data_IF_982235645113
#
_entry.id   IF_982235645113
#
_cell.length_a   1.000
_cell.length_b   1.000
_cell.length_c   1.000
_cell.angle_alpha   90.00
_cell.angle_beta   90.00
_cell.angle_gamma   90.00
#
_symmetry.space_group_name_H-M   'P 1'
#
loop_
_entity.id
_entity.type
_entity.pdbx_description
1 polymer ?
#
# COMPACT_ATOMS: atom_id res chain seq x y z
N UNK A 1 31.42 25.49 39.06
CA UNK A 1 31.80 24.60 37.88
C UNK A 1 30.69 24.29 37.13
N UNK A 2 30.73 25.01 35.84
CA UNK A 2 29.65 24.56 34.55
C UNK A 2 30.61 24.69 33.42
N UNK A 3 31.16 23.59 33.09
CA UNK A 3 32.26 23.28 31.89
C UNK A 3 31.30 23.53 30.81
N UNK A 4 31.44 24.49 29.54
CA UNK A 4 31.18 25.02 28.42
C UNK A 4 32.12 23.82 27.61
N UNK A 5 31.58 23.26 26.64
CA UNK A 5 32.47 22.20 25.69
C UNK A 5 33.07 23.24 24.65
N UNK A 6 34.19 22.71 24.50
CA UNK A 6 34.81 23.98 23.20
C UNK A 6 34.56 23.83 22.09
N UNK A 7 34.44 25.39 21.43
CA UNK A 7 34.41 25.57 19.96
C UNK A 7 35.46 24.85 19.37
N UNK A 8 35.29 24.24 18.03
CA UNK A 8 36.21 23.77 17.22
C UNK A 8 36.17 24.74 16.28
N UNK A 9 37.32 25.29 15.45
CA UNK A 9 37.39 25.78 14.47
C UNK A 9 37.73 25.52 13.01
N UNK A 10 36.57 25.55 11.76
CA UNK A 10 36.48 25.16 10.57
C UNK A 10 37.12 26.51 9.94
N UNK A 11 38.59 25.82 9.56
CA UNK A 11 39.19 26.54 8.56
C UNK A 11 39.71 25.68 7.24
N UNK A 12 38.98 25.44 6.20
CA UNK A 12 39.25 25.10 5.07
C UNK A 12 40.34 23.98 4.47
N UNK A 13 40.33 23.82 2.95
CA UNK A 13 39.52 24.11 1.99
C UNK A 13 38.85 23.05 1.22
N UNK A 14 38.16 23.37 0.58
CA UNK A 14 37.33 23.08 -0.38
C UNK A 14 38.13 21.99 -1.78
N UNK A 15 38.26 21.10 -1.74
CA UNK A 15 38.59 19.83 -2.41
C UNK A 15 37.67 19.10 -3.26
N UNK A 16 37.37 19.14 -4.78
CA UNK A 16 36.53 18.33 -4.91
C UNK A 16 36.88 16.85 -5.24
N UNK A 17 35.55 16.55 -5.01
CA UNK A 17 35.03 14.88 -4.77
C UNK A 17 34.36 15.06 -5.97
N UNK A 18 34.25 14.25 -7.07
CA UNK A 18 33.53 13.60 -7.84
C UNK A 18 32.20 13.29 -7.61
N UNK A 19 30.96 13.70 -8.33
CA UNK A 19 29.56 12.88 -7.96
C UNK A 19 30.24 11.44 -8.67
N UNK A 20 30.12 10.33 -7.94
CA UNK A 20 30.15 8.88 -8.21
C UNK A 20 28.71 8.86 -8.04
N UNK A 21 28.00 8.74 -9.74
CA UNK A 21 26.45 8.09 -9.33
C UNK A 21 26.69 6.84 -8.89
N UNK A 22 26.12 6.64 -7.65
CA UNK A 22 25.61 5.25 -6.90
C UNK A 22 24.55 5.06 -7.51
N UNK A 23 23.64 4.77 -8.51
CA UNK A 23 22.34 4.03 -8.28
C UNK A 23 22.66 2.74 -7.70
N UNK A 24 22.39 3.07 -6.12
CA UNK A 24 21.93 2.09 -5.29
C UNK A 24 20.61 1.26 -5.56
N UNK A 25 20.58 0.59 -6.44
CA UNK A 25 19.53 -0.65 -7.47
C UNK A 25 19.41 -1.38 -6.46
N UNK A 26 18.38 -1.05 -5.73
CA UNK A 26 17.54 -2.11 -4.20
C UNK A 26 16.89 -3.71 -5.53
N UNK A 27 17.20 -4.62 -5.03
CA UNK A 27 16.83 -6.01 -5.47
C UNK A 27 15.33 -5.77 -5.83
N UNK A 28 14.46 -5.11 -6.79
CA UNK A 28 12.85 -4.87 -6.73
C UNK A 28 13.13 -6.46 -7.45
N UNK A 29 12.08 -7.01 -6.36
CA UNK A 29 11.68 -8.70 -6.87
C UNK A 29 11.31 -8.22 -8.28
N UNK A 30 11.53 -9.31 -9.45
CA UNK A 30 11.30 -9.22 -10.30
C UNK A 30 10.10 -10.36 -10.58
N UNK A 31 9.04 -10.40 -9.80
CA UNK A 31 8.05 -10.95 -9.77
C UNK A 31 7.24 -11.07 -10.56
N UNK A 32 7.20 -10.70 -11.84
CA UNK A 32 6.36 -11.32 -13.38
C UNK A 32 7.49 -11.81 -13.71
N UNK A 33 8.02 -12.95 -13.58
CA UNK A 33 8.40 -14.21 -14.29
C UNK A 33 7.45 -15.45 -13.57
N UNK A 34 6.15 -14.87 -14.59
CA UNK A 34 5.42 -16.17 -15.56
C UNK A 34 5.07 -17.27 -14.02
N UNK A 35 4.45 -17.20 -12.91
CA UNK A 35 3.73 -18.19 -12.38
C UNK A 35 2.26 -18.59 -13.00
N UNK A 36 1.72 -18.75 -14.14
CA UNK A 36 0.55 -18.74 -14.86
C UNK A 36 -0.35 -19.41 -14.20
N UNK A 37 -0.09 -20.43 -12.73
CA UNK A 37 -1.18 -20.97 -12.24
C UNK A 37 -1.99 -20.25 -10.99
N UNK A 38 -1.01 -18.97 -10.57
CA UNK A 38 -1.95 -18.75 -9.23
C UNK A 38 -2.47 -17.48 -9.92
N UNK A 39 -4.23 -17.37 -8.58
CA UNK A 39 -4.85 -15.99 -9.00
C UNK A 39 -4.05 -14.91 -8.13
N UNK A 40 -3.95 -13.90 -9.22
CA UNK A 40 -3.31 -12.55 -8.99
C UNK A 40 -3.86 -12.15 -7.22
N UNK A 41 -3.11 -12.04 -6.25
CA UNK A 41 -3.47 -10.70 -4.93
C UNK A 41 -3.97 -9.46 -5.39
N UNK A 42 -4.36 -8.83 -4.54
CA UNK A 42 -4.99 -7.31 -4.35
C UNK A 42 -5.59 -6.77 -3.44
N UNK A 43 -5.07 -5.27 -3.29
CA UNK A 43 -5.15 -4.58 -2.41
C UNK A 43 -5.64 -3.47 -2.82
N UNK A 44 -7.09 -3.24 -2.78
CA UNK A 44 -8.35 -1.97 -3.81
C UNK A 44 -8.45 -0.96 -2.64
N UNK A 45 -7.94 0.18 -3.27
CA UNK A 45 -8.19 1.57 -2.58
C UNK A 45 -9.38 2.31 -2.88
N UNK A 46 -10.54 2.75 -1.89
CA UNK A 46 -11.81 3.32 -2.22
C UNK A 46 -11.80 4.49 -0.68
N UNK A 47 -10.85 5.46 -0.55
CA UNK A 47 -11.11 6.16 0.18
C UNK A 47 -12.24 6.57 0.82
N UNK A 48 -13.08 7.18 1.77
CA UNK A 48 -14.49 7.66 1.78
C UNK A 48 -15.56 7.16 0.78
N UNK A 49 -15.64 5.99 0.09
CA UNK A 49 -16.28 5.67 -0.98
C UNK A 49 -16.24 4.46 -1.23
N UNK A 50 -16.25 3.13 -0.35
CA UNK A 50 -16.40 2.28 -0.23
C UNK A 50 -18.16 1.95 0.39
N UNK A 51 -18.65 1.29 -0.68
CA UNK A 51 -20.48 1.54 -0.43
C UNK A 51 -20.83 2.69 -0.73
N UNK A 52 -20.53 3.90 -1.53
CA UNK A 52 -20.80 4.76 -2.12
C UNK A 52 -21.21 5.02 -3.44
N UNK A 53 -21.39 5.72 -4.44
CA UNK A 53 -21.99 5.88 -5.53
C UNK A 53 -20.45 5.93 -6.64
N UNK A 54 -19.31 6.49 -5.57
CA UNK A 54 -17.81 6.34 -6.56
C UNK A 54 -17.24 5.54 -6.74
N UNK A 55 -17.56 4.95 -5.48
CA UNK A 55 -16.46 3.40 -5.23
C UNK A 55 -16.91 2.15 -5.96
N UNK A 56 -17.74 2.24 -7.03
CA UNK A 56 -18.75 1.22 -7.63
C UNK A 56 -17.73 0.28 -8.43
N UNK A 57 -16.27 0.61 -8.45
CA UNK A 57 -15.66 -0.01 -9.01
C UNK A 57 -14.91 -0.75 -7.91
N UNK A 58 -14.71 -0.62 -6.76
CA UNK A 58 -14.53 -1.60 -5.82
C UNK A 58 -15.54 -2.20 -5.42
N UNK A 59 -16.69 -1.83 -5.24
CA UNK A 59 -17.88 -2.67 -5.35
C UNK A 59 -18.23 -3.89 -5.91
N UNK A 60 -17.57 -3.64 -7.18
CA UNK A 60 -18.36 -4.63 -8.32
C UNK A 60 -16.93 -5.60 -7.69
N UNK A 61 -15.37 -5.18 -7.82
CA UNK A 61 -14.53 -6.00 -7.14
C UNK A 61 -14.99 -6.83 -6.23
N UNK A 62 -15.25 -6.33 -5.13
CA UNK A 62 -15.63 -7.13 -3.94
C UNK A 62 -16.98 -8.35 -4.38
N UNK A 63 -17.55 -7.75 -4.73
CA UNK A 63 -19.29 -8.86 -5.30
C UNK A 63 -18.82 -9.77 -6.39
N UNK A 64 -17.83 -9.78 -7.20
CA UNK A 64 -17.63 -10.49 -8.24
C UNK A 64 -16.14 -10.47 -8.83
N UNK A 65 -15.19 -10.34 -8.11
CA UNK A 65 -13.59 -10.27 -8.79
C UNK A 65 -13.38 -11.87 -9.60
N UNK A 66 -13.39 -12.19 -10.58
CA UNK A 66 -12.91 -13.36 -11.00
C UNK A 66 -11.46 -13.53 -11.47
N UNK A 67 -11.08 -12.42 -11.36
CA UNK A 67 -9.56 -12.35 -11.66
C UNK A 67 -8.57 -11.91 -10.85
N UNK A 68 -9.18 -11.79 -9.59
CA UNK A 68 -8.15 -11.15 -8.48
C UNK A 68 -9.07 -11.79 -7.22
N UNK A 69 -7.81 -12.47 -6.12
CA UNK A 69 -8.07 -12.24 -4.82
C UNK A 69 -8.17 -11.05 -3.75
N UNK A 70 -9.32 -10.11 -3.51
CA UNK A 70 -9.19 -9.26 -3.32
C UNK A 70 -8.67 -9.30 -1.54
N UNK A 71 -7.54 -8.96 -1.21
CA UNK A 71 -7.03 -9.06 0.43
C UNK A 71 -8.10 -7.98 1.41
N UNK A 72 -7.73 -7.07 0.91
CA UNK A 72 -8.29 -5.67 1.85
C UNK A 72 -8.50 -4.38 0.44
N UNK A 73 -9.67 -3.49 0.96
CA UNK A 73 -9.75 -2.13 0.92
C UNK A 73 -9.30 -1.37 1.94
N UNK A 74 -8.81 -0.20 1.26
CA UNK A 74 -8.34 0.86 2.08
C UNK A 74 -9.64 2.11 1.83
N UNK A 75 -10.04 2.56 3.30
CA UNK A 75 -10.85 3.20 3.42
C UNK A 75 -10.87 3.85 4.74
N UNK A 76 -10.45 5.13 4.81
CA UNK A 76 -10.22 5.10 6.71
C UNK A 76 -11.37 5.44 7.48
N UNK A 77 -12.79 5.81 6.67
CA UNK A 77 -13.93 5.78 7.47
C UNK A 77 -14.84 4.72 7.77
N UNK A 78 -14.56 3.67 7.66
CA UNK A 78 -14.88 2.13 7.12
C UNK A 78 -14.04 1.32 7.81
N UNK A 79 -12.84 1.63 8.77
CA UNK A 79 -11.89 0.39 9.74
C UNK A 79 -12.49 -0.47 10.06
N UNK A 80 -11.84 -1.26 9.66
CA UNK A 80 -12.49 -2.73 11.30
C UNK A 80 -13.96 -3.30 10.53
N UNK A 81 -14.51 -2.86 9.64
CA UNK A 81 -15.51 -3.44 9.24
C UNK A 81 -15.30 -4.06 8.17
N UNK A 82 -15.86 -5.96 7.97
CA UNK A 82 -16.39 -6.38 6.85
C UNK A 82 -16.97 -5.72 5.30
N UNK A 83 -16.56 -5.81 4.36
CA UNK A 83 -16.96 -5.25 3.29
C UNK A 83 -17.75 -6.04 2.68
N UNK A 84 -18.56 -7.19 2.80
CA UNK A 84 -19.41 -8.09 2.62
C UNK A 84 -20.70 -7.62 3.59
N UNK A 85 -20.34 -7.56 4.30
CA UNK A 85 -21.37 -6.52 5.99
C UNK A 85 -21.72 -4.88 4.99
N UNK A 86 -21.10 -4.68 4.67
CA UNK A 86 -21.35 -3.42 3.96
C UNK A 86 -22.08 -3.16 2.99
N UNK A 87 -21.74 -3.82 2.14
CA UNK A 87 -22.36 -4.12 0.98
C UNK A 87 -23.73 -5.11 0.23
N UNK A 88 -23.73 -6.09 1.01
CA UNK A 88 -25.13 -7.85 1.10
C UNK A 88 -25.06 -7.71 2.41
N UNK A 89 -24.78 -7.27 3.25
CA UNK A 89 -25.00 -7.77 4.93
C UNK A 89 -24.81 -9.30 5.20
N UNK A 90 -23.80 -9.29 4.58
CA UNK A 90 -23.25 -11.04 4.90
C UNK A 90 -22.14 -11.26 4.60
N UNK A 91 -21.23 -11.25 5.31
CA UNK A 91 -20.07 -11.23 5.86
C UNK A 91 -18.75 -11.91 4.34
N UNK A 92 -17.86 -11.72 4.30
CA UNK A 92 -16.98 -12.24 3.24
C UNK A 92 -15.74 -12.29 3.71
N UNK A 93 -15.45 -11.77 4.52
CA UNK A 93 -13.86 -12.23 5.68
C UNK A 93 -13.04 -11.41 4.60
N UNK A 94 -13.29 -10.16 3.98
CA UNK A 94 -12.30 -9.22 3.04
C UNK A 94 -12.26 -7.70 4.23
N UNK A 95 -11.45 -7.44 4.78
CA UNK A 95 -11.56 -6.37 5.90
C UNK A 95 -11.53 -5.01 4.92
N UNK A 96 -11.63 -3.73 5.80
CA UNK A 96 -11.63 -2.60 5.47
C UNK A 96 -10.10 -2.13 6.87
N UNK A 97 -9.33 -1.49 5.97
CA UNK A 97 -8.14 -1.06 6.58
C UNK A 97 -7.86 0.62 6.34
N UNK A 98 -7.14 0.80 7.48
CA UNK A 98 -6.98 2.09 7.33
C UNK A 98 -6.35 3.02 6.46
N UNK A 99 -5.17 2.36 6.36
CA UNK A 99 -4.10 2.54 4.72
C UNK A 99 -3.46 1.68 4.31
N UNK A 100 -2.62 1.88 3.80
CA UNK A 100 -2.33 0.47 2.65
C UNK A 100 -0.84 -0.01 3.93
N UNK A 101 -0.18 0.72 4.54
CA UNK A 101 0.88 0.04 5.68
C UNK A 101 -0.29 -1.10 6.04
N UNK A 102 -1.46 -0.77 6.94
CA UNK A 102 -2.31 -1.43 7.79
C UNK A 102 -2.75 -2.84 6.92
N UNK A 103 -3.36 -2.44 5.66
CA UNK A 103 -3.51 -3.61 5.14
C UNK A 103 -2.78 -4.29 4.24
N UNK A 104 -1.40 -4.34 4.27
CA UNK A 104 0.04 -4.99 3.76
C UNK A 104 0.17 -6.09 5.15
N UNK A 105 0.47 -4.93 6.27
CA UNK A 105 0.22 -5.96 7.47
C UNK A 105 -0.70 -7.15 7.76
N UNK A 106 -1.70 -6.85 7.70
CA UNK A 106 -2.95 -7.60 7.75
C UNK A 106 -2.75 -8.72 6.58
N UNK A 107 -2.54 -8.27 5.62
CA UNK A 107 -2.26 -9.25 4.59
C UNK A 107 -1.17 -10.46 4.73
N UNK A 108 -0.41 -10.13 5.37
CA UNK A 108 1.20 -10.94 5.78
C UNK A 108 1.89 -11.39 4.26
N UNK A 109 1.59 -10.59 3.45
CA UNK A 109 1.88 -10.77 1.81
C UNK A 109 2.32 -9.51 1.04
N UNK A 110 3.09 -9.02 -0.13
CA UNK A 110 3.17 -8.41 -0.62
C UNK A 110 2.58 -8.51 -1.57
N UNK A 111 0.99 -7.56 -1.96
CA UNK A 111 -0.03 -8.23 -3.22
C UNK A 111 0.94 -7.91 -4.25
N UNK A 112 -0.17 -8.45 -5.51
CA UNK A 112 0.57 -8.56 -6.96
C UNK A 112 0.29 -7.14 -7.40
N UNK A 113 -1.01 -6.80 -7.34
CA UNK A 113 -1.78 -5.54 -7.58
C UNK A 113 -1.69 -4.64 -6.26
N UNK A 114 -2.27 -3.34 -6.72
CA UNK A 114 -2.56 -1.95 -5.93
C UNK A 114 -3.63 -1.56 -6.78
N UNK A 115 -5.04 -1.78 -6.64
CA UNK A 115 -6.23 -1.19 -7.51
C UNK A 115 -6.85 -0.12 -6.69
N UNK A 116 -6.67 0.91 -7.93
CA UNK A 116 -7.53 2.16 -7.41
C UNK A 116 -8.89 1.92 -7.95
N UNK A 117 -10.06 1.90 -6.73
CA UNK A 117 -11.40 1.33 -6.76
C UNK A 117 -11.95 2.57 -7.31
N UNK A 118 -12.12 3.50 -7.24
CA UNK A 118 -12.39 5.06 -7.60
C UNK A 118 -13.41 5.48 -9.00
N UNK A 119 -14.15 6.10 -9.13
CA UNK A 119 -14.48 6.82 -10.13
C UNK A 119 -14.61 8.13 -9.90
N UNK A 120 -14.32 8.74 -11.05
CA UNK A 120 -13.84 10.64 -10.96
C UNK A 120 -15.13 10.88 -11.73
#
# INVERSE_FOLDING_TARGET
MLVAPPLVSLNSPASHLKSAKNKITLPVPSQFAEDKSRVATAIVYCEANFGEIDGKTANGLIRRSEKYKILSVVDSEKVGLDTGMLLDNKPNAIPICLDLTGAQAQAGLIPDLFIFGMEV
#
